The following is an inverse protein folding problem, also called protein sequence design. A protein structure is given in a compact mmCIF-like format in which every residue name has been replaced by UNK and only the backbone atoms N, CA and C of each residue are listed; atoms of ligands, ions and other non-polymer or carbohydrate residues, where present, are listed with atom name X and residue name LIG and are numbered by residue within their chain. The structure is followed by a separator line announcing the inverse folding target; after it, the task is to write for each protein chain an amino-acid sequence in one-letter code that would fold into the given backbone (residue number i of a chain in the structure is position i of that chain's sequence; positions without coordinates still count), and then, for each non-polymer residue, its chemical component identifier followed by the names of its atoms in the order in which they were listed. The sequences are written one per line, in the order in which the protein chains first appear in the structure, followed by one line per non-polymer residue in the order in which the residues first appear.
data_IF_192811229819
#
_entry.id   IF_192811229819
#
_cell.length_a   1.000
_cell.length_b   1.000
_cell.length_c   1.000
_cell.angle_alpha   90.00
_cell.angle_beta   90.00
_cell.angle_gamma   90.00
#
_symmetry.space_group_name_H-M   'P 1'
#
loop_
_entity.id
_entity.type
_entity.pdbx_description
1 polymer ?
#
# COMPACT_ATOMS: atom_id res chain seq x y z
N UNK A 1 22.61 0.32 -52.94
CA UNK A 1 22.65 1.00 -52.02
C UNK A 1 22.45 0.06 -51.26
N UNK A 2 23.00 -0.40 -50.11
CA UNK A 2 22.51 -0.91 -48.52
C UNK A 2 22.48 0.50 -47.49
N UNK A 3 21.46 0.33 -46.63
CA UNK A 3 21.06 0.79 -45.36
C UNK A 3 20.09 0.51 -44.72
N UNK A 4 20.30 -0.99 -44.04
CA UNK A 4 20.44 -0.81 -42.61
C UNK A 4 19.63 -0.99 -41.51
N UNK A 5 20.00 -1.97 -41.31
CA UNK A 5 19.00 -2.43 -39.66
C UNK A 5 19.16 -1.81 -38.21
N UNK A 6 18.01 -2.23 -37.62
CA UNK A 6 17.97 -2.23 -36.28
C UNK A 6 17.25 -0.59 -35.60
N UNK A 7 16.60 -0.98 -34.69
CA UNK A 7 16.05 -0.40 -33.64
C UNK A 7 14.41 -1.17 -32.87
N UNK A 8 14.75 -2.79 -32.65
CA UNK A 8 14.18 -3.40 -32.06
C UNK A 8 14.32 -2.89 -30.72
N UNK A 9 13.67 -2.16 -30.07
CA UNK A 9 13.25 -1.50 -28.62
C UNK A 9 12.99 -3.10 -27.88
N UNK A 10 14.03 -3.62 -27.42
CA UNK A 10 14.15 -4.67 -26.37
C UNK A 10 13.47 -4.24 -25.39
N UNK A 11 12.37 -4.08 -24.93
CA UNK A 11 11.43 -3.85 -24.16
C UNK A 11 10.92 -4.69 -23.10
N UNK A 12 12.74 -5.31 -22.53
CA UNK A 12 12.68 -6.33 -21.14
C UNK A 12 12.34 -5.68 -20.21
N UNK A 13 11.86 -6.21 -19.42
CA UNK A 13 11.19 -6.11 -17.69
C UNK A 13 12.66 -5.16 -17.53
N UNK A 14 12.04 -4.12 -16.88
CA UNK A 14 13.03 -2.73 -15.93
C UNK A 14 13.73 -3.65 -14.95
N UNK A 15 15.24 -3.13 -15.23
CA UNK A 15 15.73 -4.18 -13.75
C UNK A 15 15.10 -3.70 -12.34
N UNK A 16 14.58 -4.35 -11.42
CA UNK A 16 14.43 -3.94 -10.63
C UNK A 16 15.38 -3.11 -9.29
N UNK A 17 15.13 -2.08 -9.11
CA UNK A 17 15.94 -1.21 -8.33
C UNK A 17 16.30 -1.45 -7.14
N UNK A 18 18.27 -1.64 -7.15
CA UNK A 18 18.77 -2.47 -5.94
C UNK A 18 18.33 -1.92 -4.54
N UNK A 19 18.12 -0.40 -4.54
CA UNK A 19 17.09 0.38 -3.29
C UNK A 19 15.77 0.73 -3.53
N UNK A 20 15.03 0.39 -2.76
CA UNK A 20 13.54 0.43 -2.75
C UNK A 20 13.48 2.33 -2.46
N UNK A 21 12.86 2.86 -4.09
CA UNK A 21 12.53 4.25 -3.65
C UNK A 21 11.11 4.14 -2.96
N UNK A 22 11.33 5.39 -1.80
CA UNK A 22 10.24 5.69 -0.80
C UNK A 22 9.19 5.84 -1.23
N UNK A 23 8.49 5.27 -1.07
CA UNK A 23 6.60 5.63 -1.35
C UNK A 23 6.38 6.53 -1.34
N UNK A 24 5.68 6.96 -2.69
CA UNK A 24 4.80 8.16 -2.69
C UNK A 24 3.02 8.01 -2.86
N UNK A 25 2.49 8.90 -2.58
CA UNK A 25 1.04 9.16 -2.91
C UNK A 25 0.85 8.75 -3.90
N UNK A 26 1.72 9.68 -4.79
CA UNK A 26 1.44 8.93 -6.27
C UNK A 26 1.60 7.65 -6.93
N UNK A 27 2.65 6.95 -5.88
CA UNK A 27 2.46 5.88 -6.74
C UNK A 27 1.59 4.76 -6.21
N UNK A 28 0.85 4.64 -4.72
CA UNK A 28 0.13 4.36 -4.59
C UNK A 28 -0.90 4.88 -5.00
N UNK A 29 -1.53 5.45 -5.42
CA UNK A 29 -2.92 6.44 -6.31
C UNK A 29 -2.91 5.52 -7.56
N UNK A 30 -1.19 5.35 -8.46
CA UNK A 30 -1.01 4.78 -9.40
C UNK A 30 -1.62 3.17 -9.06
N UNK A 31 -1.34 2.59 -8.28
CA UNK A 31 -1.43 1.30 -7.97
C UNK A 31 -2.72 0.74 -7.51
N UNK A 32 -3.73 1.66 -6.82
CA UNK A 32 -5.01 1.97 -6.68
C UNK A 32 -6.18 1.98 -8.29
N UNK A 33 -5.57 2.89 -8.78
CA UNK A 33 -6.20 3.16 -10.73
C UNK A 33 -6.01 1.82 -11.67
N UNK A 34 -4.67 1.07 -11.15
CA UNK A 34 -4.33 0.02 -12.24
C UNK A 34 -5.46 -0.87 -11.36
N UNK A 35 -5.67 -1.21 -10.04
CA UNK A 35 -6.67 -2.23 -9.81
C UNK A 35 -8.20 -2.07 -10.15
N UNK A 36 -8.47 -0.50 -10.68
CA UNK A 36 -9.81 0.14 -10.53
C UNK A 36 -10.40 0.21 -9.49
N UNK A 37 -9.36 0.66 -8.25
CA UNK A 37 -9.96 0.95 -6.78
C UNK A 37 -10.19 2.19 -6.71
N UNK A 38 -11.36 2.13 -6.19
CA UNK A 38 -12.25 3.82 -6.19
C UNK A 38 -10.89 4.27 -4.81
N UNK A 39 -10.85 5.30 -4.75
CA UNK A 39 -10.11 6.34 -3.82
C UNK A 39 -10.24 7.78 -3.59
N UNK A 40 -9.78 8.63 -3.16
CA UNK A 40 -10.03 10.06 -3.17
C UNK A 40 -8.40 10.57 -2.68
N UNK A 41 -8.01 11.88 -2.66
CA UNK A 41 -7.03 12.53 -2.17
C UNK A 41 -7.39 13.77 -1.39
N UNK A 42 -7.41 14.20 -0.14
CA UNK A 42 -7.69 14.58 0.73
C UNK A 42 -7.40 16.20 0.39
N UNK A 43 -7.58 17.35 1.17
CA UNK A 43 -7.28 18.73 0.60
C UNK A 43 -5.84 18.90 1.53
N UNK A 44 -5.68 17.86 2.46
CA UNK A 44 -3.94 17.56 3.43
C UNK A 44 -3.07 17.18 2.47
N UNK A 45 -3.76 15.85 1.03
CA UNK A 45 -3.14 15.53 0.04
C UNK A 45 -2.89 14.02 1.22
N UNK A 46 -3.59 13.58 2.00
CA UNK A 46 -3.69 12.08 2.11
C UNK A 46 -4.43 11.52 1.60
N UNK A 47 -4.57 10.29 1.02
CA UNK A 47 -4.82 8.99 0.20
C UNK A 47 -5.97 8.54 0.74
N UNK A 48 -6.91 8.97 0.62
CA UNK A 48 -8.07 7.89 1.32
C UNK A 48 -9.14 6.41 0.54
N UNK A 49 -8.84 5.36 0.58
CA UNK A 49 -9.47 4.84 0.08
C UNK A 49 -10.82 5.08 0.09
N UNK A 50 -11.92 4.68 -0.80
CA UNK A 50 -13.23 4.88 -1.04
C UNK A 50 -14.03 3.76 -0.10
N UNK A 51 -14.84 3.14 -0.56
CA UNK A 51 -15.69 2.46 -0.10
C UNK A 51 -15.90 0.93 -0.48
N UNK A 52 -14.85 0.07 0.69
CA UNK A 52 -14.42 -0.76 0.22
C UNK A 52 -15.17 -1.71 1.26
N UNK A 53 -16.42 -2.45 1.25
CA UNK A 53 -17.14 -3.21 1.58
C UNK A 53 -17.74 -2.43 3.13
N UNK A 54 -17.59 -1.00 3.02
CA UNK A 54 -18.48 -0.47 4.01
C UNK A 54 -17.03 0.26 5.36
N UNK A 55 -15.72 -0.06 4.67
CA UNK A 55 -14.58 -0.19 4.94
C UNK A 55 -13.84 1.13 4.95
N UNK A 56 -13.66 2.36 5.10
CA UNK A 56 -12.21 3.32 4.91
C UNK A 56 -11.08 3.65 5.09
N UNK A 57 -9.53 3.12 4.40
CA UNK A 57 -8.30 3.31 4.33
C UNK A 57 -8.03 4.30 4.45
N UNK A 58 -6.97 4.68 5.24
CA UNK A 58 -6.22 5.79 5.87
C UNK A 58 -4.69 5.77 5.08
N UNK A 59 -3.93 5.72 4.30
CA UNK A 59 -2.35 5.96 3.75
C UNK A 59 -2.12 7.01 4.32
N UNK A 60 -0.90 6.59 4.97
CA UNK A 60 -0.53 7.44 5.67
C UNK A 60 1.14 7.66 5.65
N UNK A 61 2.03 8.56 4.85
CA UNK A 61 3.34 8.58 4.85
C UNK A 61 4.14 9.02 6.01
N UNK A 62 4.45 8.62 7.06
CA UNK A 62 5.45 8.80 8.22
C UNK A 62 6.87 9.14 8.10
N UNK A 63 7.31 9.76 9.26
CA UNK A 63 8.87 10.12 9.37
C UNK A 63 9.21 11.75 8.70
N UNK A 64 10.05 11.67 8.37
CA UNK A 64 10.79 13.31 7.82
C UNK A 64 10.98 12.88 6.20
N UNK A 65 11.30 11.50 6.37
CA UNK A 65 11.80 11.02 4.75
C UNK A 65 10.87 10.32 4.50
N UNK A 66 9.47 10.44 4.74
CA UNK A 66 8.30 9.42 4.64
C UNK A 66 8.80 8.04 4.01
N UNK A 67 9.32 7.48 5.10
CA UNK A 67 10.15 5.92 5.10
C UNK A 67 9.05 5.08 5.56
N UNK A 68 8.03 5.49 6.40
CA UNK A 68 7.23 4.45 7.48
C UNK A 68 5.64 4.85 6.23
N UNK A 69 4.86 3.36 5.93
CA UNK A 69 3.69 3.18 5.43
C UNK A 69 2.87 3.15 6.27
N UNK A 70 1.65 4.03 6.72
CA UNK A 70 0.81 3.64 7.98
C UNK A 70 -0.48 3.44 7.47
N UNK A 71 -1.24 2.09 7.13
CA UNK A 71 -2.68 2.54 6.70
C UNK A 71 -3.49 2.15 8.18
N UNK A 72 -4.43 2.97 8.06
CA UNK A 72 -5.64 2.94 8.61
C UNK A 72 -6.45 2.90 7.88
N UNK A 73 -7.81 1.84 9.08
CA UNK A 73 -8.88 1.39 8.85
C UNK A 73 -9.58 1.58 9.74
N UNK A 74 -11.20 2.86 9.42
CA UNK A 74 -12.27 2.65 10.58
C UNK A 74 -13.32 1.31 10.71
N UNK A 75 -13.25 0.31 11.78
CA UNK A 75 -14.57 -0.44 12.05
C UNK A 75 -15.66 0.39 11.33
N UNK A 76 -16.51 0.05 11.06
CA UNK A 76 -17.76 0.18 10.21
C UNK A 76 -19.11 0.24 11.31
N UNK A 77 -18.89 -0.55 12.46
CA UNK A 77 -19.75 -1.49 13.33
C UNK A 77 -19.10 -0.20 15.11
N UNK A 78 -20.17 -0.83 15.60
CA UNK A 78 -19.99 -0.17 17.07
C UNK A 78 -19.92 -1.30 17.42
N UNK A 79 -19.20 -1.64 18.57
CA UNK A 79 -18.55 -3.05 19.51
C UNK A 79 -19.13 -2.54 20.49
N UNK A 80 -20.09 -3.64 21.20
CA UNK A 80 -20.27 -3.33 22.66
C UNK A 80 -18.84 -3.68 23.67
N UNK A 81 -18.47 -3.18 24.88
CA UNK A 81 -17.64 -3.33 25.21
C UNK A 81 -17.80 -4.21 26.16
N UNK A 82 -18.71 -4.59 26.64
CA UNK A 82 -18.65 -6.47 26.72
C UNK A 82 -17.62 -7.46 26.13
N UNK A 83 -17.21 -7.08 25.16
CA UNK A 83 -16.96 -7.77 23.97
C UNK A 83 -15.37 -7.62 23.75
N UNK A 84 -14.99 -6.36 24.53
CA UNK A 84 -13.62 -5.65 24.07
C UNK A 84 -12.69 -6.85 24.19
N UNK A 85 -12.36 -7.70 25.06
CA UNK A 85 -11.61 -8.95 25.08
C UNK A 85 -11.63 -9.93 24.29
N UNK A 86 -12.46 -9.98 23.75
CA UNK A 86 -12.97 -10.67 22.21
C UNK A 86 -11.74 -10.30 20.62
N UNK A 87 -12.20 -8.83 20.90
CA UNK A 87 -11.90 -7.97 19.76
C UNK A 87 -10.50 -7.91 19.98
N UNK A 88 -9.94 -7.67 20.97
CA UNK A 88 -8.57 -7.49 20.98
C UNK A 88 -7.87 -8.76 20.77
N UNK A 89 -8.45 -10.27 21.02
CA UNK A 89 -7.97 -11.42 20.98
C UNK A 89 -8.24 -11.78 19.30
N UNK A 90 -9.21 -11.04 18.65
CA UNK A 90 -9.19 -11.37 17.65
C UNK A 90 -7.80 -10.39 16.28
N UNK A 91 -7.78 -9.31 16.64
CA UNK A 91 -6.92 -8.31 16.35
C UNK A 91 -5.36 -8.68 16.41
N UNK A 92 -4.92 -9.35 17.91
CA UNK A 92 -3.57 -10.18 18.38
C UNK A 92 -3.52 -11.37 17.44
N UNK A 93 -4.49 -11.81 17.54
CA UNK A 93 -4.33 -13.47 16.40
C UNK A 93 -4.18 -12.91 14.80
N UNK A 94 -4.92 -11.58 14.03
CA UNK A 94 -4.99 -11.64 13.24
C UNK A 94 -3.57 -10.79 12.84
N UNK A 95 -3.13 -10.18 13.65
CA UNK A 95 -1.44 -9.73 13.49
C UNK A 95 -0.61 -10.10 13.77
N UNK A 96 -0.65 -11.57 14.27
CA UNK A 96 0.44 -12.70 14.42
C UNK A 96 0.00 -13.69 13.32
N UNK A 97 -0.87 -13.62 12.48
CA UNK A 97 -1.00 -14.61 11.49
C UNK A 97 -0.67 -13.79 10.17
N UNK A 98 -0.87 -12.94 9.90
CA UNK A 98 -0.29 -11.74 8.85
C UNK A 98 0.05 -10.92 9.54
N UNK A 99 1.57 -10.97 10.14
CA UNK A 99 2.51 -9.95 10.27
C UNK A 99 2.95 -9.15 9.00
N UNK A 100 2.58 -7.65 9.59
CA UNK A 100 2.57 -6.76 8.09
C UNK A 100 4.16 -6.79 7.91
N UNK A 101 4.74 -7.42 7.06
CA UNK A 101 5.97 -7.24 6.84
C UNK A 101 7.14 -8.03 7.65
N UNK A 102 7.64 -9.31 7.85
CA UNK A 102 8.47 -9.62 8.30
C UNK A 102 8.42 -10.74 7.21
N UNK A 103 9.91 -10.33 6.17
CA UNK A 103 9.94 -11.17 5.09
C UNK A 103 10.76 -10.57 3.72
N UNK A 104 10.70 -9.44 3.57
CA UNK A 104 11.54 -8.56 2.21
C UNK A 104 12.44 -7.43 2.55
N UNK A 105 13.74 -8.25 3.65
CA UNK A 105 14.79 -8.19 3.86
C UNK A 105 15.49 -9.42 3.51
N UNK A 106 16.16 -9.22 2.42
CA UNK A 106 16.84 -10.75 2.70
C UNK A 106 18.50 -10.89 3.73
N UNK A 107 18.35 -11.88 3.84
CA UNK A 107 19.57 -12.00 5.02
C UNK A 107 20.95 -11.10 4.04
N UNK A 108 21.72 -10.90 4.98
CA UNK A 108 23.43 -10.01 4.28
C UNK A 108 23.65 -11.00 3.44
#
# INVERSE_FOLDING_TARGET
MRQDQAGTGDGGPAARPEVLTPLSVERIAGLLKQRGDVFFIDSARRLGGGDWNRVFFYFLLQGDDREALEVRADYPGTVSAVHLEKVREVIDDSNRRFPLVQGLLPDK
#
